data_IF_407982026701
#
_entry.id   IF_407982026701
#
_cell.length_a   1.000
_cell.length_b   1.000
_cell.length_c   1.000
_cell.angle_alpha   90.00
_cell.angle_beta   90.00
_cell.angle_gamma   90.00
#
_symmetry.space_group_name_H-M   'P 1'
#
loop_
_entity.id
_entity.type
_entity.pdbx_description
1 polymer ?
#
# COMPACT_ATOMS: atom_id res chain seq x y z
N UNK A 1 16.57 -15.25 4.43
CA UNK A 1 16.82 -15.00 6.29
C UNK A 1 15.69 -16.04 6.43
N UNK A 2 16.48 -16.68 7.79
CA UNK A 2 15.02 -17.54 8.58
C UNK A 2 14.82 -17.02 10.21
N UNK A 3 13.69 -16.95 10.20
CA UNK A 3 13.40 -15.93 11.27
C UNK A 3 12.28 -17.44 11.82
N UNK A 4 12.26 -17.50 13.13
CA UNK A 4 11.23 -18.28 14.19
C UNK A 4 10.50 -17.42 14.97
N UNK A 5 9.29 -17.38 15.12
CA UNK A 5 8.19 -16.25 15.49
C UNK A 5 6.66 -17.09 16.46
N UNK A 6 7.30 -17.57 17.37
CA UNK A 6 6.36 -18.37 18.60
C UNK A 6 5.07 -17.15 18.48
N UNK A 7 3.73 -17.99 18.41
CA UNK A 7 2.68 -17.45 18.05
C UNK A 7 1.68 -17.97 19.00
N UNK A 8 0.86 -17.36 19.47
CA UNK A 8 -0.65 -17.70 19.97
C UNK A 8 -1.63 -18.14 18.17
N UNK A 9 -2.45 -18.63 18.91
CA UNK A 9 -3.20 -18.59 17.88
C UNK A 9 -2.92 -18.97 16.19
N UNK A 10 -3.54 -19.02 15.16
CA UNK A 10 -2.86 -18.95 13.57
C UNK A 10 -2.28 -17.94 13.17
N UNK A 11 -1.78 -18.31 11.72
CA UNK A 11 -0.65 -17.41 11.32
C UNK A 11 -1.40 -16.14 11.05
N UNK A 12 -2.34 -16.23 10.80
CA UNK A 12 -3.56 -14.79 10.60
C UNK A 12 -3.54 -14.08 11.68
N UNK A 13 -3.80 -14.89 12.83
CA UNK A 13 -4.07 -13.82 14.22
C UNK A 13 -3.34 -13.04 14.51
N UNK A 14 -1.87 -14.26 14.80
CA UNK A 14 -0.39 -13.70 14.86
C UNK A 14 -0.05 -12.55 13.99
N UNK A 15 -0.52 -11.93 12.82
CA UNK A 15 0.16 -11.36 11.60
C UNK A 15 1.50 -11.60 11.39
N UNK A 16 1.65 -12.73 10.79
CA UNK A 16 2.57 -13.11 10.51
C UNK A 16 2.90 -12.51 9.07
N UNK A 17 2.19 -12.75 7.97
CA UNK A 17 2.82 -11.80 6.89
C UNK A 17 3.13 -10.60 6.89
N UNK A 18 2.82 -9.94 7.78
CA UNK A 18 3.52 -8.65 8.19
C UNK A 18 4.45 -8.62 9.01
N UNK A 19 4.71 -9.18 9.83
CA UNK A 19 6.03 -9.92 10.55
C UNK A 19 7.25 -9.97 9.90
N UNK A 20 6.65 -10.67 8.64
CA UNK A 20 7.80 -11.40 7.99
C UNK A 20 8.23 -10.00 6.78
N UNK A 21 7.41 -9.32 6.11
CA UNK A 21 7.46 -7.94 5.69
C UNK A 21 8.56 -7.24 6.59
N UNK A 22 7.84 -6.65 8.06
CA UNK A 22 9.17 -6.34 8.89
C UNK A 22 10.62 -6.44 8.55
N UNK A 23 11.08 -8.37 8.29
CA UNK A 23 11.96 -8.69 8.69
C UNK A 23 12.30 -8.94 7.08
N UNK A 24 11.89 -8.50 6.18
CA UNK A 24 12.51 -8.37 4.78
C UNK A 24 12.55 -6.89 3.98
N UNK A 25 12.03 -6.40 4.77
CA UNK A 25 11.48 -4.86 4.17
C UNK A 25 12.46 -3.96 5.29
N UNK A 26 13.65 -3.82 4.63
CA UNK A 26 14.50 -3.20 5.62
C UNK A 26 14.21 -1.58 5.38
N UNK A 27 13.98 -0.93 6.60
CA UNK A 27 13.65 0.84 6.21
C UNK A 27 14.78 1.26 5.72
N UNK A 28 14.46 2.55 5.05
CA UNK A 28 15.57 3.06 4.01
C UNK A 28 15.85 4.55 5.46
N UNK A 29 17.02 4.60 5.51
CA UNK A 29 17.73 5.59 6.37
C UNK A 29 18.62 6.44 5.72
N UNK A 30 17.73 8.07 5.83
CA UNK A 30 18.66 8.76 5.43
C UNK A 30 18.75 10.11 6.71
N UNK A 31 20.52 10.60 6.76
CA UNK A 31 20.77 11.80 7.75
C UNK A 31 20.85 12.97 6.98
N UNK A 32 20.20 13.88 7.41
CA UNK A 32 20.65 15.40 6.44
C UNK A 32 20.58 16.52 7.85
N UNK A 33 21.37 17.28 7.54
CA UNK A 33 21.58 18.51 8.38
C UNK A 33 20.71 19.42 8.01
N UNK A 34 19.92 20.08 8.89
CA UNK A 34 19.16 20.98 8.62
C UNK A 34 19.71 22.12 8.50
N UNK A 35 19.52 23.18 7.40
CA UNK A 35 20.29 24.35 7.13
C UNK A 35 19.49 25.03 8.43
N UNK A 36 20.96 25.74 8.82
CA UNK A 36 20.43 27.12 10.34
C UNK A 36 19.22 27.87 10.03
N UNK A 37 18.00 27.82 9.07
CA UNK A 37 17.27 28.57 9.11
C UNK A 37 15.96 28.46 9.20
N UNK A 38 15.91 27.05 9.76
CA UNK A 38 14.33 26.95 10.81
C UNK A 38 14.35 25.62 11.59
N UNK A 39 13.97 26.35 12.57
CA UNK A 39 13.60 25.36 13.91
C UNK A 39 12.63 24.99 13.86
N UNK A 40 11.52 24.94 12.68
CA UNK A 40 10.59 24.06 12.66
C UNK A 40 10.71 22.95 12.82
N UNK A 41 10.85 21.58 14.21
CA UNK A 41 10.29 21.09 14.79
C UNK A 41 9.42 20.24 13.44
N UNK A 42 9.62 19.84 12.16
CA UNK A 42 9.18 19.17 11.51
C UNK A 42 8.52 17.79 11.88
N UNK A 43 7.36 17.72 12.65
CA UNK A 43 6.89 16.57 12.57
C UNK A 43 6.25 15.48 11.78
N UNK A 44 6.67 14.75 11.42
CA UNK A 44 7.24 13.96 10.75
C UNK A 44 7.17 12.41 10.74
N UNK A 45 6.03 12.23 10.64
CA UNK A 45 5.14 10.98 9.63
C UNK A 45 4.39 11.48 8.69
N UNK A 46 4.15 11.00 7.68
CA UNK A 46 3.52 11.12 7.12
C UNK A 46 3.45 9.43 5.66
N UNK A 47 2.15 9.81 5.47
CA UNK A 47 1.31 8.67 5.25
C UNK A 47 1.25 8.76 3.87
N UNK A 48 1.36 7.95 2.55
CA UNK A 48 1.03 8.34 1.57
C UNK A 48 -0.16 7.74 1.14
N UNK A 49 -0.46 6.68 1.77
CA UNK A 49 -2.06 5.88 1.60
C UNK A 49 -1.85 4.58 2.57
N UNK A 50 -3.15 4.43 3.20
CA UNK A 50 -3.51 3.67 3.81
C UNK A 50 -4.75 2.41 3.70
N UNK A 51 -4.24 1.83 3.80
CA UNK A 51 -5.20 0.07 3.35
C UNK A 51 -6.19 -0.37 4.60
N UNK A 52 -7.07 -0.33 5.02
CA UNK A 52 -8.19 -0.39 6.22
C UNK A 52 -7.89 -1.89 7.07
N UNK A 53 -7.66 -2.47 5.59
CA UNK A 53 -7.96 -4.26 6.05
C UNK A 53 -6.27 -4.91 6.03
N UNK A 54 -5.86 -5.58 6.86
CA UNK A 54 -4.76 -6.06 7.41
C UNK A 54 -3.91 -7.09 6.56
N UNK A 55 -5.78 -8.08 6.01
CA UNK A 55 -5.56 -8.86 5.41
C UNK A 55 -4.82 -8.47 3.65
N UNK A 56 -4.98 -6.86 3.46
CA UNK A 56 -4.56 -6.61 2.30
C UNK A 56 -3.24 -5.96 1.89
N UNK A 57 -2.14 -6.53 1.55
CA UNK A 57 -1.14 -6.04 1.55
C UNK A 57 -0.83 -5.02 0.90
N UNK A 58 -0.03 -4.04 0.42
CA UNK A 58 0.60 -3.27 -0.73
C UNK A 58 2.26 -3.90 -1.17
N UNK A 59 2.21 -4.43 -2.13
CA UNK A 59 3.59 -4.74 -2.64
C UNK A 59 4.25 -4.09 -3.52
N UNK A 60 3.75 -3.03 -3.56
CA UNK A 60 4.81 -2.27 -4.71
C UNK A 60 3.83 -0.68 -4.79
N UNK A 61 4.94 0.12 -4.72
CA UNK A 61 4.32 1.85 -5.47
C UNK A 61 5.36 2.15 -6.59
N UNK A 62 4.99 1.92 -7.84
CA UNK A 62 6.14 2.53 -8.96
C UNK A 62 5.46 3.79 -9.09
N UNK A 63 6.17 4.44 -10.48
CA UNK A 63 5.42 5.05 -11.57
C UNK A 63 5.41 3.86 -12.47
N UNK A 64 4.27 4.35 -13.30
CA UNK A 64 3.97 4.05 -14.32
C UNK A 64 4.82 3.70 -15.37
N UNK A 65 4.73 2.47 -16.42
CA UNK A 65 5.90 2.59 -17.60
C UNK A 65 5.39 3.07 -18.66
N UNK A 66 4.11 3.22 -19.08
CA UNK A 66 3.46 3.70 -19.96
C UNK A 66 2.76 4.96 -20.03
N UNK A 67 2.49 5.53 -18.92
CA UNK A 67 1.90 6.71 -18.15
C UNK A 67 2.50 7.23 -17.63
N UNK A 68 1.94 8.44 -17.16
CA UNK A 68 2.30 9.50 -16.18
C UNK A 68 1.33 9.17 -15.04
N UNK A 69 1.87 8.72 -14.21
CA UNK A 69 0.80 8.20 -12.53
C UNK A 69 1.81 7.00 -11.83
N UNK A 70 1.32 6.68 -10.43
CA UNK A 70 1.88 5.89 -9.64
C UNK A 70 0.81 4.33 -10.00
N UNK A 71 1.70 3.27 -10.04
CA UNK A 71 1.44 2.49 -9.88
C UNK A 71 1.42 1.73 -8.45
N UNK A 72 0.10 1.28 -8.23
CA UNK A 72 -0.18 0.82 -6.67
C UNK A 72 -0.54 -0.78 -6.72
N UNK A 73 -0.03 -1.78 -6.37
CA UNK A 73 0.07 -3.28 -6.69
C UNK A 73 -0.65 -3.96 -4.83
N UNK A 74 -1.50 -4.21 -4.93
CA UNK A 74 -1.48 -5.12 -3.62
C UNK A 74 -2.30 -6.14 -3.88
N UNK A 75 -2.04 -7.16 -3.06
CA UNK A 75 -3.13 -8.75 -3.10
C UNK A 75 -3.38 -9.24 -1.34
N UNK A 76 -4.70 -9.74 -1.34
CA UNK A 76 -4.99 -10.36 -0.59
C UNK A 76 -4.53 -11.51 -0.04
N UNK A 77 -4.26 -11.78 1.37
CA UNK A 77 -3.25 -12.90 1.90
C UNK A 77 -3.58 -13.89 2.58
N UNK A 78 -4.49 -13.51 3.10
CA UNK A 78 -5.58 -14.46 4.22
C UNK A 78 -6.74 -15.43 3.67
N UNK A 79 -6.49 -15.69 2.01
CA UNK A 79 -8.19 -16.37 1.63
C UNK A 79 -9.26 -15.90 2.09
N UNK A 80 -9.43 -14.71 2.39
CA UNK A 80 -10.91 -14.29 2.38
C UNK A 80 -11.38 -12.91 1.47
N UNK A 81 -12.71 -12.94 1.16
CA UNK A 81 -13.26 -12.26 0.55
C UNK A 81 -13.46 -10.60 1.42
N UNK A 82 -12.74 -9.87 0.70
CA UNK A 82 -12.62 -8.38 1.89
C UNK A 82 -13.18 -6.93 0.77
N UNK A 83 -13.89 -6.37 1.64
CA UNK A 83 -14.61 -4.99 1.05
C UNK A 83 -13.72 -4.35 2.10
N UNK A 84 -12.45 -3.73 1.15
CA UNK A 84 -11.53 -2.12 1.48
C UNK A 84 -11.87 -1.04 1.17
N UNK A 85 -11.54 -0.19 2.47
CA UNK A 85 -11.44 1.02 2.02
C UNK A 85 -10.08 1.31 1.82
N UNK A 86 -9.64 2.69 1.24
CA UNK A 86 -8.67 2.58 0.70
C UNK A 86 -8.34 4.06 0.65
N UNK A 87 -7.48 4.61 1.68
CA UNK A 87 -7.23 6.32 1.90
C UNK A 87 -6.13 6.22 0.99
N UNK A 88 -6.19 7.62 0.37
CA UNK A 88 -5.10 8.45 -0.41
C UNK A 88 -5.04 9.56 -0.23
N UNK A 89 -5.33 10.41 0.85
CA UNK A 89 -4.94 11.75 1.14
C UNK A 89 -3.70 12.34 1.00
N UNK A 90 -2.86 11.21 1.03
CA UNK A 90 -1.62 11.57 1.09
C UNK A 90 -0.67 11.78 -0.51
N UNK A 91 -1.60 11.05 -1.54
CA UNK A 91 -1.60 10.80 -2.89
C UNK A 91 -2.50 11.76 -4.06
N UNK A 92 -3.45 12.39 -3.50
CA UNK A 92 -4.14 12.64 -4.09
C UNK A 92 -4.38 12.91 -5.54
N UNK A 93 -4.87 11.59 -5.91
CA UNK A 93 -5.05 11.61 -7.67
C UNK A 93 -5.99 12.12 -7.78
N UNK A 94 -6.04 12.40 -8.77
CA UNK A 94 -7.52 12.95 -10.30
C UNK A 94 -8.00 11.82 -10.33
N UNK A 95 -7.56 10.78 -10.63
CA UNK A 95 -8.21 9.43 -11.71
C UNK A 95 -7.58 7.85 -10.69
N UNK A 96 -8.17 7.36 -10.75
CA UNK A 96 -8.02 5.88 -10.42
C UNK A 96 -8.77 5.21 -11.46
N UNK A 97 -7.68 3.93 -11.82
CA UNK A 97 -7.94 3.11 -12.87
C UNK A 97 -7.69 1.80 -12.26
N UNK A 98 -8.50 0.86 -12.21
CA UNK A 98 -7.92 -0.75 -12.11
C UNK A 98 -7.38 -1.23 -13.42
N UNK A 99 -6.41 -1.84 -13.57
CA UNK A 99 -5.47 -2.46 -14.30
C UNK A 99 -4.85 -3.74 -14.34
N UNK A 100 -4.98 -4.50 -15.57
CA UNK A 100 -4.05 -5.33 -15.54
C UNK A 100 -2.59 -5.79 -15.25
N UNK A 101 -2.33 -6.91 -14.85
CA UNK A 101 -0.55 -7.00 -14.55
C UNK A 101 0.49 -6.50 -15.40
N UNK A 102 -0.26 -5.84 -16.89
CA UNK A 102 0.99 -4.97 -17.80
C UNK A 102 0.33 -3.39 -17.92
N UNK A 103 -0.33 -3.28 -16.72
CA UNK A 103 -0.70 -1.66 -16.49
C UNK A 103 -1.89 -1.37 -17.36
N UNK A 104 -2.04 -2.08 -18.34
CA UNK A 104 -3.59 -1.68 -19.20
C UNK A 104 -4.70 -1.25 -18.24
N UNK A 105 -4.85 -0.11 -18.44
CA UNK A 105 -6.49 -0.01 -17.75
C UNK A 105 -7.73 -0.90 -17.91
N UNK A 106 -8.25 -1.19 -17.48
CA UNK A 106 -9.52 -1.99 -17.26
C UNK A 106 -10.66 -1.24 -17.24
N UNK A 107 -10.71 -0.72 -15.66
CA UNK A 107 -12.02 0.22 -15.54
C UNK A 107 -11.55 1.54 -14.73
N UNK A 108 -11.95 2.57 -14.55
CA UNK A 108 -12.15 3.73 -13.86
C UNK A 108 -12.88 3.10 -12.36
N UNK A 109 -12.33 3.46 -11.28
CA UNK A 109 -12.42 3.21 -9.38
C UNK A 109 -12.88 4.54 -9.59
N UNK A 110 -14.04 4.59 -9.19
CA UNK A 110 -15.25 5.62 -8.28
C UNK A 110 -14.37 5.84 -6.44
N UNK A 111 -13.79 6.85 -6.88
CA UNK A 111 -13.71 7.72 -5.36
C UNK A 111 -14.27 9.12 -5.00
N UNK A 112 -13.91 9.18 -3.62
CA UNK A 112 -14.47 10.64 -3.02
C UNK A 112 -13.35 11.94 -3.04
N UNK A 113 -12.50 11.48 -3.99
CA UNK A 113 -11.36 12.70 -3.72
C UNK A 113 -10.09 12.40 -2.99
N UNK A 114 -10.52 11.15 -1.83
CA UNK A 114 -9.65 10.57 -0.62
C UNK A 114 -9.78 9.48 -0.44
N UNK A 115 -10.92 9.03 -0.57
CA UNK A 115 -10.76 7.36 -0.14
C UNK A 115 -11.81 6.52 -1.63
N UNK A 116 -11.14 5.47 -1.62
CA UNK A 116 -11.81 4.47 -2.93
C UNK A 116 -12.14 3.64 -2.14
N UNK A 117 -13.26 3.05 -2.71
CA UNK A 117 -13.63 1.22 -1.69
C UNK A 117 -14.01 0.52 -2.90
N UNK A 118 -13.21 -0.86 -2.57
CA UNK A 118 -13.34 -1.67 -3.46
C UNK A 118 -13.53 -3.52 -3.23
N UNK A 119 -14.10 -4.00 -3.63
CA UNK A 119 -13.63 -5.65 -3.02
C UNK A 119 -12.74 -6.51 -3.61
N UNK A 120 -11.69 -7.10 -3.00
CA UNK A 120 -10.94 -8.01 -3.45
C UNK A 120 -10.93 -9.34 -2.94
N UNK A 121 -10.71 -9.93 -4.05
CA UNK A 121 -11.40 -11.76 -3.60
C UNK A 121 -10.10 -12.47 -2.88
N UNK A 122 -10.27 -13.89 -2.65
CA UNK A 122 -9.38 -14.63 -1.99
C UNK A 122 -8.16 -14.61 -2.72
N UNK A 123 -6.93 -14.40 -2.15
CA UNK A 123 -5.62 -14.21 -3.00
C UNK A 123 -5.71 -13.60 -4.40
N UNK A 124 -6.91 -12.50 -4.44
CA UNK A 124 -6.50 -11.60 -5.68
C UNK A 124 -5.18 -10.85 -5.68
N UNK A 125 -5.05 -10.60 -7.06
CA UNK A 125 -3.99 -9.40 -6.71
C UNK A 125 -4.60 -8.54 -7.16
N UNK A 126 -4.35 -6.97 -7.15
CA UNK A 126 -5.28 -5.75 -7.68
C UNK A 126 -4.06 -4.94 -7.90
N UNK A 127 -4.05 -4.24 -9.21
CA UNK A 127 -3.11 -3.36 -9.75
C UNK A 127 -4.00 -2.18 -10.28
N UNK A 128 -3.57 -1.01 -9.20
CA UNK A 128 -4.39 0.41 -9.60
C UNK A 128 -2.88 1.57 -10.12
N UNK A 129 -4.03 2.04 -11.23
CA UNK A 129 -3.15 3.64 -11.93
C UNK A 129 -3.55 4.62 -11.12
N UNK A 130 -3.14 5.36 -10.65
CA UNK A 130 -3.28 6.62 -10.04
C UNK A 130 -2.72 8.00 -10.98
N UNK A 131 -3.44 8.77 -11.47
CA UNK A 131 -3.02 9.95 -12.47
C UNK A 131 -3.75 11.07 -11.51
#
# INVERSE_FOLDING_TARGET
TYALMPHMGDWREANVVHEAGKLNEKPILSVYKPSLLTEEKSSTRYTMCEVSSPNVIVTSVKRAENESGLIVRMYESSGIRTNVEWNLEGLCPKYIYECDMMEQKEREVVFDGQRAKFEIRPFEIKTFLLV
#
